data_IF_478968424578
#
_entry.id   IF_478968424578
#
_cell.length_a   1.000
_cell.length_b   1.000
_cell.length_c   1.000
_cell.angle_alpha   90.00
_cell.angle_beta   90.00
_cell.angle_gamma   90.00
#
_symmetry.space_group_name_H-M   'P 1'
#
loop_
_entity.id
_entity.type
_entity.pdbx_description
1 polymer ?
#
# COMPACT_ATOMS: atom_id res chain seq x y z
N UNK A 1 3.93 -9.96 -24.91
CA UNK A 1 4.07 -8.42 -24.86
C UNK A 1 4.29 -7.99 -23.55
N UNK A 2 5.73 -7.92 -23.40
CA UNK A 2 6.23 -8.24 -21.51
C UNK A 2 7.14 -7.09 -22.12
N UNK A 3 7.14 -6.08 -21.80
CA UNK A 3 8.25 -4.86 -22.10
C UNK A 3 8.22 -3.61 -21.17
N UNK A 4 7.14 -3.03 -20.25
CA UNK A 4 7.10 -2.14 -19.27
C UNK A 4 7.22 -2.32 -18.09
N UNK A 5 7.53 -3.31 -17.23
CA UNK A 5 7.55 -3.29 -16.36
C UNK A 5 9.31 -3.84 -15.91
N UNK A 6 10.17 -2.64 -15.09
CA UNK A 6 11.48 -3.27 -14.73
C UNK A 6 11.32 -3.48 -12.62
N UNK A 7 12.12 -4.21 -12.50
CA UNK A 7 11.71 -5.18 -11.47
C UNK A 7 13.34 -4.94 -11.04
N UNK A 8 13.74 -4.32 -9.84
CA UNK A 8 14.85 -3.81 -9.11
C UNK A 8 14.73 -3.97 -7.97
N UNK A 9 16.05 -4.62 -7.33
CA UNK A 9 16.28 -5.26 -5.91
C UNK A 9 17.08 -4.47 -5.51
N UNK A 10 16.28 -3.57 -3.93
CA UNK A 10 17.23 -2.57 -3.16
C UNK A 10 16.71 -3.28 -2.04
N UNK A 11 17.91 -4.06 -1.39
CA UNK A 11 18.01 -4.58 -0.36
C UNK A 11 18.36 -3.51 0.60
N UNK A 12 19.38 -2.68 0.40
CA UNK A 12 20.12 -1.53 1.51
C UNK A 12 19.06 -0.77 1.43
N UNK A 13 17.82 -0.52 1.01
CA UNK A 13 16.88 0.96 0.75
C UNK A 13 18.17 1.92 0.57
N UNK A 14 19.35 1.62 -0.54
CA UNK A 14 19.41 3.68 -0.71
C UNK A 14 18.45 3.82 -1.79
N UNK A 15 18.54 5.17 -1.38
CA UNK A 15 17.67 6.58 -2.18
C UNK A 15 17.09 6.15 -3.55
N UNK A 16 16.54 5.78 -4.30
CA UNK A 16 15.79 5.63 -5.70
C UNK A 16 16.41 6.40 -6.36
N UNK A 17 16.83 7.67 -6.52
CA UNK A 17 17.62 8.69 -7.13
C UNK A 17 19.22 7.83 -7.88
N UNK A 18 19.55 7.28 -6.69
CA UNK A 18 21.05 6.14 -6.84
C UNK A 18 21.11 5.25 -7.20
N UNK A 19 20.14 4.99 -8.14
CA UNK A 19 19.98 3.48 -8.46
C UNK A 19 19.26 3.67 -9.93
N UNK A 20 17.92 4.19 -9.80
CA UNK A 20 17.67 4.50 -11.39
C UNK A 20 16.90 6.09 -11.05
N UNK A 21 16.82 6.33 -12.54
CA UNK A 21 16.41 7.29 -13.12
C UNK A 21 14.94 7.48 -13.24
N UNK A 22 14.12 8.00 -11.76
CA UNK A 22 12.87 8.05 -11.88
C UNK A 22 12.31 8.84 -12.58
N UNK A 23 12.38 9.67 -13.91
CA UNK A 23 11.96 10.09 -15.19
C UNK A 23 11.36 9.11 -15.88
N UNK A 24 12.19 8.41 -15.83
CA UNK A 24 11.98 7.08 -16.98
C UNK A 24 10.70 6.29 -16.84
N UNK A 25 10.05 6.30 -15.69
CA UNK A 25 8.75 5.92 -15.65
C UNK A 25 7.84 6.26 -14.82
N UNK A 26 6.30 6.07 -15.48
CA UNK A 26 4.83 6.32 -15.30
C UNK A 26 4.85 6.14 -13.87
N UNK A 27 5.10 5.12 -13.03
CA UNK A 27 4.76 4.80 -11.61
C UNK A 27 5.83 4.24 -11.04
N UNK A 28 6.49 4.34 -9.92
CA UNK A 28 7.79 3.65 -9.23
C UNK A 28 6.09 2.77 -8.19
N UNK A 29 6.69 1.44 -7.91
CA UNK A 29 5.45 0.52 -7.05
C UNK A 29 6.89 0.09 -5.78
N UNK A 30 6.87 0.90 -4.70
CA UNK A 30 8.09 0.39 -3.35
C UNK A 30 7.40 -0.43 -3.10
N UNK A 31 7.75 -1.66 -2.58
CA UNK A 31 7.41 -2.87 -1.47
C UNK A 31 7.95 -3.10 -0.33
N UNK A 32 7.47 -2.11 0.60
CA UNK A 32 8.23 -1.93 1.85
C UNK A 32 7.96 -3.32 3.19
N UNK A 33 9.15 -3.40 3.51
CA UNK A 33 8.57 -4.79 4.55
C UNK A 33 8.08 -4.30 5.85
N UNK A 34 6.87 -4.40 6.59
CA UNK A 34 6.75 -3.98 7.33
C UNK A 34 7.97 -4.05 8.76
N UNK A 35 8.78 -3.84 8.75
CA UNK A 35 9.76 -3.12 10.01
C UNK A 35 9.60 -1.83 9.21
N UNK A 36 9.22 -1.46 10.91
CA UNK A 36 9.43 0.35 11.13
C UNK A 36 10.32 1.13 10.43
N UNK A 37 11.77 0.99 10.40
CA UNK A 37 12.71 1.62 10.28
C UNK A 37 12.96 1.70 8.59
N UNK A 38 12.23 0.43 7.88
CA UNK A 38 12.89 0.19 6.99
C UNK A 38 11.37 1.01 5.84
N UNK A 39 10.07 0.90 6.72
CA UNK A 39 8.96 2.14 6.40
C UNK A 39 9.06 3.56 6.16
N UNK A 40 10.19 3.84 7.71
CA UNK A 40 10.37 5.76 7.62
C UNK A 40 11.49 6.02 6.31
N UNK A 41 12.28 5.04 6.34
CA UNK A 41 13.14 5.29 4.98
C UNK A 41 12.76 5.26 3.66
N UNK A 42 11.72 4.58 3.11
CA UNK A 42 11.20 4.39 2.11
C UNK A 42 10.35 5.71 1.72
N UNK A 43 9.49 6.10 3.27
CA UNK A 43 9.15 7.56 3.35
C UNK A 43 9.75 8.62 3.19
N UNK A 44 11.09 8.73 4.25
CA UNK A 44 11.54 10.05 3.52
C UNK A 44 12.87 9.97 2.84
N UNK A 45 13.26 8.72 2.31
CA UNK A 45 14.54 8.98 1.31
C UNK A 45 13.47 9.43 -0.13
N UNK A 46 12.26 8.36 -0.26
CA UNK A 46 12.12 8.19 -1.70
C UNK A 46 10.80 8.81 -1.71
N UNK A 47 10.24 9.45 -0.90
CA UNK A 47 9.07 10.80 -0.93
C UNK A 47 7.82 10.56 -1.76
N UNK A 48 6.80 9.63 -1.46
CA UNK A 48 6.05 8.98 -2.25
C UNK A 48 5.21 9.48 -2.09
N UNK A 49 4.33 9.85 -3.22
CA UNK A 49 2.66 10.34 -3.50
C UNK A 49 1.89 9.92 -2.93
N UNK A 50 2.04 8.32 -2.72
CA UNK A 50 0.95 7.64 -2.31
C UNK A 50 1.05 6.42 -0.77
N UNK A 51 0.51 6.11 0.32
CA UNK A 51 0.84 5.19 1.10
C UNK A 51 -0.22 3.88 1.17
N UNK A 52 0.01 2.89 0.32
CA UNK A 52 -1.28 1.94 0.85
C UNK A 52 -0.76 0.89 1.97
N UNK A 53 -1.73 1.29 2.51
CA UNK A 53 -1.98 0.27 4.03
C UNK A 53 -2.85 -0.81 3.32
N UNK A 54 -2.05 -2.23 3.53
CA UNK A 54 -2.94 -3.30 3.14
C UNK A 54 -3.58 -4.15 4.47
N UNK A 55 -5.34 -4.40 4.87
CA UNK A 55 -5.30 -4.77 6.18
C UNK A 55 -6.31 -6.08 5.26
N UNK A 56 -5.69 -7.12 5.91
CA UNK A 56 -5.57 -8.54 5.11
C UNK A 56 -6.69 -9.24 6.20
N UNK A 57 -7.79 -10.10 5.96
CA UNK A 57 -8.10 -10.75 6.59
C UNK A 57 -7.33 -11.65 7.58
N UNK A 58 -6.38 -12.58 7.08
CA UNK A 58 -5.62 -13.72 7.60
C UNK A 58 -4.74 -12.94 9.01
N UNK A 59 -4.33 -11.57 8.22
CA UNK A 59 -3.60 -10.96 9.56
C UNK A 59 -4.46 -10.05 10.06
N UNK A 60 -5.54 -10.02 10.08
CA UNK A 60 -6.60 -8.92 10.40
C UNK A 60 -6.48 -8.11 11.75
N UNK A 61 -6.31 -9.12 12.88
CA UNK A 61 -5.71 -8.66 14.53
C UNK A 61 -4.48 -7.83 14.47
N UNK A 62 -3.72 -8.32 13.80
CA UNK A 62 -2.14 -7.66 13.96
C UNK A 62 -2.30 -6.59 13.21
N UNK A 63 -2.43 -6.27 11.80
CA UNK A 63 -2.65 -4.99 11.03
C UNK A 63 -3.78 -4.11 11.42
N UNK A 64 -4.95 -4.34 12.39
CA UNK A 64 -5.79 -3.42 12.76
C UNK A 64 -4.69 -2.75 14.51
N UNK A 65 -4.40 -3.84 15.05
CA UNK A 65 -3.39 -3.69 16.24
C UNK A 65 -2.41 -2.94 16.04
N UNK A 66 -2.14 -2.60 14.39
CA UNK A 66 -0.51 -1.59 14.73
C UNK A 66 -0.77 -0.26 13.53
N UNK A 67 -2.47 -0.44 13.20
CA UNK A 67 -2.85 0.67 12.67
C UNK A 67 -2.20 1.80 12.85
N UNK A 68 -2.71 2.17 14.35
CA UNK A 68 -2.00 3.20 15.09
C UNK A 68 -0.73 3.95 14.87
N UNK A 69 0.00 2.80 15.04
CA UNK A 69 1.37 3.36 15.12
C UNK A 69 1.86 3.83 13.69
N UNK A 70 1.48 2.68 12.76
CA UNK A 70 1.93 3.34 11.47
C UNK A 70 1.18 4.95 10.72
N UNK A 71 -0.18 5.08 11.41
CA UNK A 71 -0.66 6.38 11.24
C UNK A 71 -0.04 7.61 11.76
N UNK A 72 0.19 7.26 12.96
CA UNK A 72 1.04 8.52 14.15
C UNK A 72 2.43 8.44 13.54
N UNK A 73 3.05 7.54 12.50
CA UNK A 73 4.65 7.99 11.92
C UNK A 73 4.02 8.50 10.94
N UNK A 74 3.63 8.44 9.84
CA UNK A 74 3.17 9.05 8.84
C UNK A 74 2.94 10.41 9.21
N UNK A 75 1.51 10.85 10.39
CA UNK A 75 1.71 12.15 10.58
C UNK A 75 2.32 13.29 11.00
N UNK A 76 3.42 12.19 12.26
CA UNK A 76 4.86 12.57 12.39
C UNK A 76 6.00 12.92 11.26
N UNK A 77 5.73 12.03 10.29
CA UNK A 77 6.83 12.88 9.16
C UNK A 77 6.44 13.93 8.39
N UNK A 78 4.77 14.02 8.10
CA UNK A 78 4.10 14.92 7.65
C UNK A 78 4.45 16.44 8.25
N UNK A 79 4.30 16.40 9.82
CA UNK A 79 4.41 17.27 10.64
C UNK A 79 6.12 17.70 10.26
N UNK A 80 6.77 17.13 10.58
CA UNK A 80 8.29 17.37 10.30
C UNK A 80 8.78 17.49 8.87
N UNK A 81 8.02 17.63 7.83
CA UNK A 81 8.50 17.94 6.13
C UNK A 81 7.61 19.43 6.18
N UNK A 82 7.23 20.02 7.08
CA UNK A 82 6.92 21.36 6.77
C UNK A 82 4.98 21.27 5.87
N UNK A 83 5.06 20.15 5.23
CA UNK A 83 4.17 19.90 4.00
C UNK A 83 2.75 19.22 4.73
N UNK A 84 1.95 19.75 5.49
CA UNK A 84 0.75 19.16 5.59
C UNK A 84 0.21 18.61 4.05
N UNK A 85 -0.67 17.36 4.31
CA UNK A 85 -1.35 16.77 2.48
C UNK A 85 0.02 16.67 1.84
N UNK A 86 1.04 16.19 1.96
CA UNK A 86 2.12 15.76 0.74
C UNK A 86 1.81 14.08 0.47
N UNK A 87 1.30 13.78 1.59
CA UNK A 87 1.03 12.10 1.14
C UNK A 87 -0.81 11.56 1.30
N UNK A 88 -0.60 11.10 0.36
CA UNK A 88 -2.64 10.30 0.10
C UNK A 88 -1.96 8.99 1.37
N UNK A 89 -2.83 8.82 2.30
CA UNK A 89 -3.04 7.80 2.61
C UNK A 89 -4.07 6.87 2.54
N UNK A 90 -4.38 5.50 1.79
CA UNK A 90 -5.46 4.92 1.70
C UNK A 90 -4.50 3.66 2.51
N UNK A 91 -5.84 2.85 3.02
CA UNK A 91 -6.01 2.21 3.88
C UNK A 91 -6.95 0.82 3.33
N UNK A 92 -6.55 -0.04 2.71
CA UNK A 92 -7.02 -1.12 1.61
C UNK A 92 -7.81 -2.05 2.11
N UNK A 93 -8.78 -2.29 2.27
CA UNK A 93 -9.14 -3.66 2.69
C UNK A 93 -9.35 -5.06 2.09
N UNK A 94 -8.53 -5.92 2.69
CA UNK A 94 -8.30 -7.03 1.76
C UNK A 94 -9.26 -8.01 2.63
N UNK A 95 -10.48 -8.52 2.13
CA UNK A 95 -11.36 -9.41 2.69
C UNK A 95 -11.93 -9.16 4.42
N UNK A 96 -11.58 -7.48 4.44
CA UNK A 96 -12.09 -7.39 5.62
C UNK A 96 -13.29 -5.98 5.61
N UNK A 97 -13.98 -5.77 6.37
CA UNK A 97 -15.47 -4.79 6.20
C UNK A 97 -14.69 -3.41 6.67
N UNK A 98 -15.00 -2.52 5.60
CA UNK A 98 -14.47 -1.10 6.02
C UNK A 98 -15.34 -0.55 7.22
N UNK A 99 -16.72 -1.03 7.84
CA UNK A 99 -17.15 -0.69 8.79
C UNK A 99 -15.97 -0.77 10.11
N UNK A 100 -15.44 -2.00 10.29
CA UNK A 100 -14.32 -2.31 10.94
C UNK A 100 -13.31 -1.77 11.31
N UNK A 101 -12.85 -1.35 9.80
CA UNK A 101 -11.73 -0.18 10.00
C UNK A 101 -11.86 1.07 10.32
N UNK A 102 -13.10 1.38 9.89
CA UNK A 102 -14.03 2.75 10.54
C UNK A 102 -13.82 2.78 12.07
N UNK A 103 -14.50 1.97 12.77
CA UNK A 103 -14.61 1.68 14.17
C UNK A 103 -12.81 1.76 14.57
N UNK A 104 -11.96 0.63 13.98
CA UNK A 104 -11.01 1.21 14.59
C UNK A 104 -9.85 2.79 14.30
N UNK A 105 -10.72 3.46 13.32
CA UNK A 105 -10.04 4.88 12.90
C UNK A 105 -10.51 5.76 13.91
N UNK A 106 -11.64 5.59 14.49
CA UNK A 106 -12.47 6.52 15.53
C UNK A 106 -11.84 6.61 16.85
N UNK A 107 -11.08 5.07 17.32
CA UNK A 107 -10.20 5.27 18.55
C UNK A 107 -8.67 5.74 18.06
N UNK A 108 -8.48 6.44 17.20
CA UNK A 108 -6.80 6.72 17.01
C UNK A 108 -7.23 8.04 16.91
N UNK A 109 -6.24 8.63 17.51
CA UNK A 109 -5.84 9.96 18.26
C UNK A 109 -5.39 10.58 17.58
N UNK A 110 -4.05 10.54 16.25
CA UNK A 110 -3.49 10.95 15.11
C UNK A 110 -3.61 10.32 14.03
N UNK A 111 -4.16 10.73 12.93
CA UNK A 111 -3.96 10.16 11.22
C UNK A 111 -3.33 11.35 10.64
N UNK A 112 -2.97 10.61 9.91
CA UNK A 112 -2.72 12.17 8.86
C UNK A 112 -3.38 12.93 8.24
N UNK A 113 -3.21 13.98 7.31
CA UNK A 113 -4.26 14.82 7.19
C UNK A 113 -4.94 14.06 5.38
N UNK A 114 -4.19 13.33 5.22
CA UNK A 114 -4.29 12.96 4.05
C UNK A 114 -5.01 11.70 3.99
N UNK A 115 -6.04 10.68 4.60
CA UNK A 115 -5.96 9.36 5.16
C UNK A 115 -7.38 8.98 4.61
N UNK A 116 -7.53 8.36 3.69
CA UNK A 116 -8.85 7.35 3.89
C UNK A 116 -9.06 5.61 3.43
N UNK A 117 -10.24 5.34 3.23
CA UNK A 117 -10.09 4.14 3.38
C UNK A 117 -10.93 3.95 2.24
N UNK A 118 -10.43 2.92 1.32
CA UNK A 118 -10.60 2.70 -0.35
C UNK A 118 -11.96 1.88 -0.49
N UNK A 119 -12.62 1.37 -1.27
CA UNK A 119 -13.33 0.11 -1.57
C UNK A 119 -12.60 -1.24 -0.51
N UNK A 120 -13.88 -2.20 -0.26
CA UNK A 120 -13.21 -3.44 -0.04
C UNK A 120 -13.05 -4.07 -0.87
N UNK A 121 -12.20 -4.93 -1.26
CA UNK A 121 -11.80 -6.35 -1.84
C UNK A 121 -12.23 -7.41 -1.17
N UNK A 122 -12.89 -8.23 -2.04
CA UNK A 122 -13.19 -9.25 -1.26
C UNK A 122 -12.41 -10.50 -0.53
N UNK A 123 -12.65 -11.39 0.27
CA UNK A 123 -11.58 -12.09 0.35
C UNK A 123 -11.02 -13.06 -0.93
N UNK A 124 -9.83 -13.49 -1.05
CA UNK A 124 -9.20 -13.88 -2.37
C UNK A 124 -8.16 -14.72 -1.87
N UNK A 125 -8.00 -15.00 -0.26
CA UNK A 125 -6.61 -15.40 -0.20
C UNK A 125 -6.15 -16.55 -0.85
N UNK A 126 -7.20 -17.76 -1.29
CA UNK A 126 -7.07 -19.39 -2.13
C UNK A 126 -6.36 -18.94 -3.64
N UNK A 127 -7.33 -17.88 -3.72
CA UNK A 127 -7.25 -17.21 -5.50
C UNK A 127 -5.68 -17.09 -5.84
N UNK A 128 -5.72 -15.80 -4.85
CA UNK A 128 -4.29 -15.32 -5.04
C UNK A 128 -2.62 -16.15 -4.72
N UNK A 129 -3.19 -17.31 -3.92
CA UNK A 129 -2.49 -18.22 -3.90
C UNK A 129 -2.19 -19.21 -5.04
N UNK A 130 -3.02 -19.47 -5.69
CA UNK A 130 -3.14 -20.11 -7.14
C UNK A 130 -2.82 -19.39 -8.17
N UNK A 131 -2.85 -18.12 -8.37
CA UNK A 131 -2.02 -17.05 -9.50
C UNK A 131 -1.04 -16.96 -8.97
N UNK A 132 -0.39 -16.67 -7.69
CA UNK A 132 0.85 -16.29 -7.51
C UNK A 132 1.31 -17.13 -7.47
N UNK A 133 1.61 -18.56 -7.06
CA UNK A 133 2.52 -19.62 -6.95
C UNK A 133 2.19 -20.82 -7.83
N UNK A 134 1.06 -20.49 -8.29
CA UNK A 134 0.90 -21.99 -9.44
C UNK A 134 0.91 -21.47 -10.99
N UNK A 135 0.06 -20.75 -11.13
CA UNK A 135 -0.23 -20.28 -12.42
C UNK A 135 0.55 -18.69 -13.07
N UNK A 136 1.37 -18.50 -11.90
CA UNK A 136 2.22 -17.11 -12.34
C UNK A 136 1.49 -16.29 -13.49
N UNK A 137 0.22 -15.67 -13.04
CA UNK A 137 -0.62 -14.82 -13.96
C UNK A 137 -1.39 -13.57 -13.06
N UNK A 138 -1.75 -12.67 -13.14
CA UNK A 138 -2.99 -11.57 -12.40
C UNK A 138 -3.67 -12.31 -11.79
N UNK A 139 -4.25 -12.06 -10.72
CA UNK A 139 -5.50 -12.65 -10.35
C UNK A 139 -7.10 -12.23 -11.53
N UNK A 140 -6.81 -11.11 -11.85
CA UNK A 140 -7.81 -10.63 -12.55
C UNK A 140 -8.15 -11.00 -13.83
N UNK A 141 -7.35 -12.25 -14.22
CA UNK A 141 -7.39 -13.22 -15.36
C UNK A 141 -8.40 -13.82 -15.48
N UNK A 142 -8.89 -15.10 -14.08
CA UNK A 142 -9.64 -15.21 -13.89
C UNK A 142 -10.98 -15.10 -13.67
N UNK A 143 -12.10 -15.68 -14.35
CA UNK A 143 -13.50 -15.17 -15.00
C UNK A 143 -14.00 -14.43 -13.74
N UNK A 144 -13.54 -15.40 -12.24
CA UNK A 144 -14.36 -14.86 -11.32
C UNK A 144 -13.67 -13.82 -10.89
N UNK A 145 -12.66 -12.99 -10.89
CA UNK A 145 -11.74 -11.73 -10.33
C UNK A 145 -11.87 -10.78 -11.73
N UNK A 146 -12.51 -10.51 -12.53
CA UNK A 146 -12.23 -9.85 -13.86
C UNK A 146 -12.50 -8.28 -12.80
N UNK A 147 -13.07 -7.98 -12.40
CA UNK A 147 -13.65 -6.59 -11.52
C UNK A 147 -12.39 -6.18 -11.02
N UNK A 148 -11.89 -7.07 -10.58
CA UNK A 148 -10.57 -7.06 -9.78
C UNK A 148 -9.29 -5.96 -10.11
N UNK A 149 -9.56 -6.15 -11.52
CA UNK A 149 -8.50 -5.00 -12.25
C UNK A 149 -8.86 -3.33 -11.92
N UNK A 150 -10.07 -3.34 -12.25
CA UNK A 150 -10.99 -2.07 -12.23
C UNK A 150 -10.92 -1.02 -10.36
N UNK A 151 -10.67 -2.37 -9.84
CA UNK A 151 -10.68 -2.30 -8.18
C UNK A 151 -9.48 -1.61 -8.16
N UNK A 152 -8.72 -2.31 -8.36
CA UNK A 152 -6.57 -1.93 -8.13
C UNK A 152 -6.36 -0.57 -9.36
N UNK A 153 -7.41 -0.14 -9.87
CA UNK A 153 -7.03 1.18 -11.03
C UNK A 153 -7.51 2.14 -10.01
N UNK A 154 -8.47 1.96 -9.44
CA UNK A 154 -9.06 3.19 -8.75
C UNK A 154 -8.20 3.21 -7.37
N UNK A 155 -7.91 2.59 -6.63
CA UNK A 155 -7.24 2.31 -5.55
C UNK A 155 -5.71 3.19 -5.93
N UNK A 156 -5.49 3.26 -7.08
CA UNK A 156 -3.99 3.59 -7.32
C UNK A 156 -4.58 5.45 -8.24
N UNK A 157 -5.51 5.02 -8.75
CA UNK A 157 -6.06 6.53 -9.59
C UNK A 157 -5.44 6.20 -10.97
N UNK A 158 -5.33 4.92 -11.47
CA UNK A 158 -5.01 4.56 -12.99
C UNK A 158 -6.46 4.78 -13.58
#
# INVERSE_FOLDING_TARGET
>A
MEDNLSLIYNPKRENLLNIVDPTQYDHIVIDAKGAREDTVKVIVNDNPDKILIPINASQKSKALGNLDRILYMVSKLEANTGLPNKVQVTIVPLGVSKDIINNKLETISIVPHQCEISQEIRYLQDEMQEALYEDKKYIWTYETCEDLYENFCSIINL
#
